data_IF_649938425862
#
_entry.id   IF_649938425862
#
_cell.length_a   1.000
_cell.length_b   1.000
_cell.length_c   1.000
_cell.angle_alpha   90.00
_cell.angle_beta   90.00
_cell.angle_gamma   90.00
#
_symmetry.space_group_name_H-M   'P 1'
#
loop_
_entity.id
_entity.type
_entity.pdbx_description
1 polymer ?
#
# COMPACT_ATOMS: atom_id res chain seq x y z
N UNK A 1 -25.56 -21.21 39.12
CA UNK A 1 -25.52 -22.19 38.69
C UNK A 1 -25.71 -21.91 37.18
N UNK A 2 -26.74 -20.94 37.11
CA UNK A 2 -26.85 -20.89 35.21
C UNK A 2 -25.94 -20.81 34.53
N UNK A 3 -24.85 -19.85 35.21
CA UNK A 3 -23.87 -19.06 34.81
C UNK A 3 -22.70 -20.05 34.71
N UNK A 4 -22.65 -20.38 35.70
CA UNK A 4 -20.85 -21.41 35.57
C UNK A 4 -21.58 -22.36 34.31
N UNK A 5 -22.53 -22.88 34.63
CA UNK A 5 -22.64 -23.92 33.60
C UNK A 5 -22.22 -23.52 32.03
N UNK A 6 -22.93 -22.15 31.44
CA UNK A 6 -22.55 -21.66 30.15
C UNK A 6 -20.78 -21.47 30.51
N UNK A 7 -20.31 -21.28 31.04
CA UNK A 7 -19.12 -20.92 31.10
C UNK A 7 -18.20 -22.15 31.19
N UNK A 8 -18.44 -23.68 31.89
CA UNK A 8 -17.85 -24.67 32.19
C UNK A 8 -18.36 -25.35 30.18
N UNK A 9 -18.97 -24.81 29.64
CA UNK A 9 -19.82 -25.40 28.56
C UNK A 9 -18.55 -24.80 27.39
N UNK A 10 -18.64 -23.56 27.58
CA UNK A 10 -17.67 -22.50 26.74
C UNK A 10 -16.13 -22.80 26.74
N UNK A 11 -15.42 -22.96 28.12
CA UNK A 11 -14.23 -23.71 27.65
C UNK A 11 -14.17 -25.25 27.55
N UNK A 12 -15.16 -26.03 27.37
CA UNK A 12 -15.15 -27.29 26.84
C UNK A 12 -14.91 -27.12 25.43
N UNK A 13 -15.83 -26.21 24.93
CA UNK A 13 -16.24 -26.26 23.27
C UNK A 13 -14.46 -25.81 22.80
N UNK A 14 -13.65 -24.50 23.28
CA UNK A 14 -12.66 -24.44 22.96
C UNK A 14 -11.84 -24.70 23.40
N UNK A 15 -11.62 -25.97 24.35
CA UNK A 15 -10.19 -27.19 24.54
C UNK A 15 -10.72 -28.14 23.24
N UNK A 16 -12.02 -28.38 22.98
CA UNK A 16 -12.16 -29.78 21.80
C UNK A 16 -11.49 -28.87 20.43
N UNK A 17 -12.23 -27.77 20.38
CA UNK A 17 -11.46 -26.49 18.68
C UNK A 17 -10.16 -26.75 19.12
N UNK A 18 -9.35 -25.91 19.90
CA UNK A 18 -7.83 -26.14 19.98
C UNK A 18 -7.26 -27.61 20.47
N UNK A 19 -8.37 -28.94 20.50
CA UNK A 19 -7.83 -30.42 20.67
C UNK A 19 -6.54 -30.14 21.73
N UNK A 20 -7.18 -29.53 22.64
CA UNK A 20 -5.77 -29.10 23.87
C UNK A 20 -6.41 -28.78 25.23
N UNK A 21 -7.03 -29.62 26.40
CA UNK A 21 -7.01 -29.45 27.85
C UNK A 21 -6.59 -28.27 28.24
N UNK A 22 -5.37 -27.73 28.18
CA UNK A 22 -4.93 -26.75 28.73
C UNK A 22 -5.05 -25.39 27.71
N UNK A 23 -6.29 -24.82 27.57
CA UNK A 23 -6.96 -24.01 26.68
C UNK A 23 -5.97 -22.57 26.87
N UNK A 24 -5.67 -22.26 27.72
CA UNK A 24 -4.94 -20.57 28.34
C UNK A 24 -3.32 -20.65 27.09
N UNK A 25 -2.49 -21.72 27.78
CA UNK A 25 -1.80 -21.90 26.80
C UNK A 25 -1.92 -22.29 25.40
N UNK A 26 -2.34 -23.36 24.84
CA UNK A 26 -2.88 -23.22 23.41
C UNK A 26 -2.73 -21.70 22.86
N UNK A 27 -4.01 -20.88 23.41
CA UNK A 27 -4.01 -19.60 23.09
C UNK A 27 -2.92 -18.78 23.01
N UNK A 28 -1.67 -19.22 24.32
CA UNK A 28 -0.47 -18.23 24.46
C UNK A 28 0.17 -18.51 23.23
N UNK A 29 0.59 -20.01 23.01
CA UNK A 29 1.36 -20.58 21.87
C UNK A 29 0.74 -19.97 20.67
N UNK A 30 -0.58 -19.81 20.12
CA UNK A 30 -0.68 -19.41 18.90
C UNK A 30 -1.06 -18.21 18.82
N UNK A 31 -0.63 -17.09 19.75
CA UNK A 31 -0.93 -15.88 19.76
C UNK A 31 0.68 -15.77 19.34
N UNK A 32 1.84 -16.49 19.90
CA UNK A 32 3.27 -16.34 19.85
C UNK A 32 3.66 -16.45 18.67
N UNK A 33 2.93 -17.84 17.99
CA UNK A 33 2.94 -17.95 16.46
C UNK A 33 2.89 -17.10 15.28
N UNK A 34 1.82 -16.87 15.90
CA UNK A 34 1.45 -15.67 14.85
C UNK A 34 1.80 -13.93 14.55
N UNK A 35 2.61 -13.56 15.71
CA UNK A 35 3.37 -12.82 16.66
C UNK A 35 4.81 -13.07 15.08
N UNK A 36 5.39 -14.49 15.87
CA UNK A 36 6.43 -14.93 14.61
C UNK A 36 6.35 -14.58 13.12
N UNK A 37 5.09 -15.22 12.93
CA UNK A 37 4.80 -15.26 11.46
C UNK A 37 4.35 -14.01 11.15
N UNK A 38 3.53 -13.33 11.67
CA UNK A 38 3.51 -11.83 11.04
C UNK A 38 5.04 -10.92 10.91
N UNK A 39 5.92 -11.36 11.98
CA UNK A 39 7.61 -10.48 11.76
C UNK A 39 7.91 -11.14 10.52
N UNK A 40 7.92 -12.26 10.66
CA UNK A 40 8.48 -13.32 9.32
C UNK A 40 7.90 -12.52 7.49
N UNK A 41 6.48 -12.58 7.98
CA UNK A 41 6.03 -12.22 6.58
C UNK A 41 6.47 -11.05 6.30
N UNK A 42 6.80 -10.06 7.17
CA UNK A 42 7.06 -8.37 7.14
C UNK A 42 8.62 -8.55 6.39
N UNK A 43 9.19 -9.08 7.27
CA UNK A 43 11.05 -9.18 6.70
C UNK A 43 11.14 -9.63 5.16
N UNK A 44 10.30 -10.56 4.77
CA UNK A 44 10.25 -11.09 3.36
C UNK A 44 9.73 -9.85 2.36
N UNK A 45 8.59 -9.40 2.88
CA UNK A 45 7.91 -8.22 2.04
C UNK A 45 8.81 -6.63 2.24
N UNK A 46 9.99 -6.79 3.07
CA UNK A 46 10.70 -5.65 3.07
C UNK A 46 11.61 -6.34 2.35
N UNK A 47 12.49 -7.74 1.84
CA UNK A 47 13.21 -8.16 1.30
C UNK A 47 13.06 -7.85 -0.20
N UNK A 48 11.81 -8.33 -0.36
CA UNK A 48 11.06 -8.45 -1.55
C UNK A 48 10.84 -6.36 -2.31
N UNK A 49 10.71 -5.62 -1.59
CA UNK A 49 10.52 -4.45 -1.83
C UNK A 49 12.15 -4.28 -2.27
N UNK A 50 13.21 -4.06 -1.27
CA UNK A 50 14.27 -3.73 -2.04
C UNK A 50 14.79 -4.32 -3.47
N UNK A 51 14.75 -5.63 -3.27
CA UNK A 51 14.78 -5.96 -4.61
C UNK A 51 14.33 -5.08 -6.00
N UNK A 52 13.32 -5.22 -5.52
CA UNK A 52 12.20 -4.29 -6.77
C UNK A 52 12.58 -3.04 -6.73
N UNK A 53 12.97 -2.30 -5.58
CA UNK A 53 13.80 -0.66 -5.82
C UNK A 53 14.99 -0.89 -6.65
N UNK A 54 15.84 -1.72 -6.14
CA UNK A 54 16.88 -2.23 -6.59
C UNK A 54 17.09 -2.08 -8.06
N UNK A 55 15.83 -2.93 -8.95
CA UNK A 55 16.14 -3.10 -10.38
C UNK A 55 15.20 -1.85 -10.88
N UNK A 56 14.11 -1.25 -10.18
CA UNK A 56 13.55 0.24 -10.94
C UNK A 56 14.30 1.09 -10.88
N UNK A 57 15.53 1.54 -10.00
CA UNK A 57 16.26 2.35 -10.13
C UNK A 57 17.57 2.43 -11.02
N UNK A 58 17.85 1.12 -11.35
CA UNK A 58 18.47 0.99 -12.69
C UNK A 58 17.77 1.28 -14.13
N UNK A 59 16.56 0.89 -13.98
CA UNK A 59 15.56 0.84 -15.42
C UNK A 59 14.65 1.71 -15.76
N UNK A 60 13.99 2.38 -14.49
CA UNK A 60 13.18 3.60 -14.80
C UNK A 60 13.79 4.88 -15.74
N UNK A 61 12.61 5.13 -16.88
CA UNK A 61 13.42 6.20 -17.53
C UNK A 61 13.48 7.71 -17.09
N UNK A 62 14.07 8.26 -17.18
CA UNK A 62 13.92 9.87 -16.97
C UNK A 62 13.52 10.58 -18.30
N UNK A 63 12.63 11.08 -18.02
CA UNK A 63 11.59 12.18 -18.69
C UNK A 63 11.87 13.98 -17.97
N UNK A 64 11.77 14.62 -18.76
CA UNK A 64 11.80 16.32 -18.28
C UNK A 64 12.50 16.41 -17.05
N UNK A 65 13.60 15.74 -16.92
CA UNK A 65 14.73 16.07 -15.69
C UNK A 65 13.79 15.22 -14.27
N UNK A 66 12.71 14.40 -14.55
CA UNK A 66 12.61 13.13 -13.40
C UNK A 66 12.25 11.59 -13.80
N UNK A 67 12.38 11.08 -12.89
CA UNK A 67 12.10 9.75 -12.64
C UNK A 67 11.36 9.16 -13.17
N UNK A 68 9.93 8.47 -14.14
CA UNK A 68 8.54 8.21 -14.28
C UNK A 68 8.47 6.93 -13.53
N UNK A 69 7.93 6.86 -13.30
CA UNK A 69 7.11 5.28 -12.87
C UNK A 69 6.27 5.44 -13.02
N UNK A 70 4.99 5.33 -14.21
CA UNK A 70 3.52 5.28 -14.10
C UNK A 70 3.20 3.63 -14.41
N UNK A 71 2.23 3.46 -14.11
CA UNK A 71 1.60 1.76 -13.92
C UNK A 71 0.33 1.27 -13.06
N UNK A 72 0.05 0.40 -13.60
CA UNK A 72 -0.92 -0.52 -12.73
C UNK A 72 -0.06 -1.99 -12.49
N UNK A 73 -0.61 -2.22 -11.26
CA UNK A 73 0.30 -3.55 -10.39
C UNK A 73 -0.73 -4.06 -9.71
N UNK A 74 -0.54 -5.30 -10.18
CA UNK A 74 -0.97 -6.31 -9.05
C UNK A 74 -0.83 -6.58 -7.75
N UNK A 75 -0.05 -5.96 -7.29
CA UNK A 75 0.98 -6.32 -6.01
C UNK A 75 -0.17 -5.24 -4.67
N UNK A 76 -0.05 -5.67 -3.91
CA UNK A 76 -0.83 -5.37 -3.20
C UNK A 76 -0.82 -3.97 -2.17
N UNK A 77 -1.31 -2.64 -1.98
CA UNK A 77 -1.33 -1.38 -2.02
C UNK A 77 -0.20 -1.49 -0.62
N UNK A 78 -0.09 -2.49 0.33
CA UNK A 78 1.05 -1.95 1.19
C UNK A 78 2.09 -2.63 0.53
N UNK A 79 2.70 -3.24 -0.41
CA UNK A 79 3.57 -3.03 -0.78
C UNK A 79 4.15 -2.01 -1.67
N UNK A 80 3.28 -1.70 -2.72
CA UNK A 80 3.14 -0.26 -3.50
C UNK A 80 4.19 0.63 -2.24
N UNK A 81 3.07 1.18 -1.30
CA UNK A 81 3.71 2.34 -0.30
C UNK A 81 5.04 2.08 0.16
N UNK A 82 5.20 0.55 0.90
CA UNK A 82 6.81 0.37 0.82
C UNK A 82 7.88 0.70 -0.17
N UNK A 83 7.19 0.24 -1.63
CA UNK A 83 8.36 0.84 -2.70
C UNK A 83 8.87 1.95 -2.70
N UNK A 84 7.20 2.50 -2.08
CA UNK A 84 7.47 4.20 -2.80
C UNK A 84 8.27 4.97 -2.17
N UNK A 85 8.52 4.80 -0.93
CA UNK A 85 9.20 5.10 0.59
C UNK A 85 10.69 4.67 0.23
N UNK A 86 10.64 3.32 -0.38
CA UNK A 86 12.29 3.01 -0.26
C UNK A 86 12.70 3.65 -1.48
N UNK A 87 11.95 3.89 -3.33
CA UNK A 87 12.16 4.41 -3.99
C UNK A 87 12.52 6.26 -3.75
N UNK A 88 11.93 7.12 -2.66
CA UNK A 88 11.76 8.09 -2.43
C UNK A 88 13.38 8.43 -1.61
N UNK A 89 13.70 7.31 -0.94
CA UNK A 89 14.90 7.61 -0.66
C UNK A 89 16.04 7.64 -1.18
N UNK A 90 16.02 7.02 -2.69
CA UNK A 90 17.10 6.79 -2.78
C UNK A 90 17.17 7.52 -4.47
N UNK A 91 15.85 8.27 -5.24
CA UNK A 91 15.17 9.10 -5.99
C UNK A 91 14.98 10.16 -5.92
N UNK A 92 15.76 11.15 -5.86
CA UNK A 92 15.20 12.47 -5.47
C UNK A 92 13.98 13.17 -6.36
N UNK A 93 14.13 12.86 -7.37
CA UNK A 93 13.73 13.65 -8.62
C UNK A 93 12.47 12.58 -9.13
N UNK A 94 11.90 11.93 -8.62
CA UNK A 94 10.98 10.62 -8.46
C UNK A 94 9.50 11.11 -8.70
N UNK A 95 8.68 10.75 -9.37
CA UNK A 95 7.49 10.73 -9.95
C UNK A 95 7.00 9.31 -10.01
N UNK A 96 6.16 8.85 -8.82
CA UNK A 96 5.84 7.66 -9.30
C UNK A 96 4.07 7.64 -8.97
N UNK A 97 3.47 7.19 -9.74
CA UNK A 97 1.68 6.58 -9.78
C UNK A 97 1.88 5.30 -10.24
N UNK A 98 0.84 5.05 -9.04
CA UNK A 98 0.83 3.23 -9.36
C UNK A 98 -0.83 3.03 -9.05
N UNK A 99 -1.37 2.45 -10.05
CA UNK A 99 -2.45 1.73 -9.34
C UNK A 99 -2.89 0.20 -9.28
N UNK A 100 -3.85 0.16 -8.11
CA UNK A 100 -3.66 -1.26 -7.65
C UNK A 100 -4.91 -1.37 -7.69
N UNK A 101 -5.64 -2.44 -7.83
CA UNK A 101 -7.30 -3.16 -8.15
C UNK A 101 -7.41 -4.50 -7.11
N UNK A 102 -7.74 -4.25 -6.09
CA UNK A 102 -8.36 -5.56 -5.39
C UNK A 102 -9.26 -5.70 -5.12
N UNK A 103 -9.97 -7.11 -5.18
CA UNK A 103 -11.49 -7.91 -5.05
C UNK A 103 -12.63 -6.09 -5.87
N UNK A 104 -12.08 -5.78 -6.86
CA UNK A 104 -12.79 -4.90 -7.42
C UNK A 104 -12.53 -3.30 -7.42
N UNK A 105 -11.91 -3.13 -5.94
CA UNK A 105 -11.54 -1.83 -5.75
C UNK A 105 -10.24 -1.20 -6.21
N UNK A 106 -10.51 -0.75 -6.74
CA UNK A 106 -9.41 0.23 -7.41
C UNK A 106 -8.24 1.52 -6.16
N UNK A 107 -7.49 1.42 -6.19
CA UNK A 107 -6.52 2.94 -5.70
C UNK A 107 -5.40 2.70 -6.24
N UNK A 108 -5.38 4.20 -5.99
CA UNK A 108 -4.32 5.31 -6.40
C UNK A 108 -3.05 5.63 -5.90
N UNK A 109 -1.44 5.50 -5.47
CA UNK A 109 -0.56 5.73 -4.96
C UNK A 109 0.01 6.95 -5.83
N UNK A 110 0.32 8.29 -4.98
CA UNK A 110 1.05 9.16 -5.72
C UNK A 110 2.42 9.00 -4.82
N UNK A 111 3.76 8.99 -5.02
CA UNK A 111 4.99 9.17 -4.45
C UNK A 111 6.03 10.20 -4.98
N UNK A 112 6.20 11.08 -4.66
CA UNK A 112 7.13 12.61 -5.09
C UNK A 112 8.64 12.46 -4.37
N UNK A 113 9.48 12.53 -4.94
CA UNK A 113 10.91 12.78 -4.52
C UNK A 113 10.87 14.42 -4.51
N UNK A 114 11.60 14.38 -3.14
CA UNK A 114 12.10 15.85 -3.03
C UNK A 114 12.27 17.49 -3.82
N UNK A 115 13.16 16.53 -4.87
CA UNK A 115 13.07 18.17 -5.73
C UNK A 115 11.87 18.41 -6.74
N UNK A 116 10.97 17.31 -6.51
CA UNK A 116 9.81 17.50 -7.41
C UNK A 116 8.56 18.37 -6.65
N UNK A 117 8.72 18.08 -4.73
CA UNK A 117 7.90 18.54 -4.56
C UNK A 117 8.32 20.11 -4.11
N UNK A 118 9.80 20.20 -4.14
CA UNK A 118 10.48 21.72 -4.11
C UNK A 118 10.15 22.80 -5.65
N UNK A 119 9.47 22.54 -6.51
CA UNK A 119 9.02 22.66 -7.78
C UNK A 119 7.79 23.24 -7.10
N UNK A 120 7.24 23.23 -6.45
CA UNK A 120 6.11 23.39 -6.06
C UNK A 120 4.62 21.97 -6.45
N UNK A 121 5.14 20.69 -6.61
CA UNK A 121 3.68 19.48 -7.17
C UNK A 121 3.67 19.30 -5.90
N UNK A 122 2.28 18.47 -5.94
CA UNK A 122 1.37 18.53 -4.38
C UNK A 122 0.84 16.96 -4.86
N UNK A 123 1.16 16.05 -4.22
CA UNK A 123 0.14 14.96 -4.58
C UNK A 123 -0.84 14.97 -4.14
N UNK A 124 -1.16 15.38 -3.17
CA UNK A 124 -2.67 15.35 -1.94
C UNK A 124 -3.16 16.15 -2.89
N UNK A 125 -3.19 17.02 -3.82
CA UNK A 125 -3.96 18.05 -5.00
C UNK A 125 -3.89 17.01 -5.84
N UNK A 126 -2.63 16.56 -6.59
CA UNK A 126 -3.21 16.00 -7.84
C UNK A 126 -4.14 14.60 -7.71
N UNK A 127 -3.60 13.90 -6.49
CA UNK A 127 -4.63 12.82 -6.58
C UNK A 127 -6.13 12.84 -5.84
N UNK A 128 -6.75 14.25 -5.82
CA UNK A 128 -8.08 14.88 -5.57
C UNK A 128 -8.47 14.61 -6.81
N UNK A 129 -7.79 14.84 -7.92
CA UNK A 129 -8.48 15.39 -9.04
C UNK A 129 -8.33 14.05 -9.52
N UNK A 130 -7.16 13.28 -9.84
CA UNK A 130 -6.82 12.13 -10.65
C UNK A 130 -7.94 11.08 -10.07
N UNK A 131 -8.39 11.02 -8.51
CA UNK A 131 -9.21 10.11 -8.07
C UNK A 131 -10.97 9.85 -8.83
N UNK A 132 -11.13 11.57 -9.38
CA UNK A 132 -12.55 11.35 -9.79
C UNK A 132 -12.65 10.75 -10.93
N UNK A 133 -12.26 10.93 -12.20
CA UNK A 133 -11.87 9.67 -12.64
C UNK A 133 -12.39 7.97 -12.72
N UNK A 134 -12.08 7.87 -11.70
CA UNK A 134 -12.37 6.41 -11.11
C UNK A 134 -13.43 6.55 -10.17
N UNK A 135 -14.02 7.74 -10.22
CA UNK A 135 -15.29 7.81 -9.03
C UNK A 135 -15.11 7.49 -7.43
N UNK A 136 -13.74 8.04 -7.17
CA UNK A 136 -13.26 7.81 -5.93
C UNK A 136 -12.70 9.24 -5.54
N UNK A 137 -11.65 9.25 -4.36
CA UNK A 137 -11.57 10.33 -3.84
C UNK A 137 -10.33 9.70 -2.82
N UNK A 138 -9.59 10.53 -1.91
CA UNK A 138 -8.02 10.78 -1.31
C UNK A 138 -7.73 11.82 -1.53
N UNK A 139 -6.37 11.51 -0.58
CA UNK A 139 -5.70 12.86 -0.46
C UNK A 139 -4.15 12.59 0.39
N UNK A 140 -3.46 13.50 0.89
CA UNK A 140 -2.15 12.99 1.51
C UNK A 140 -1.52 14.18 1.72
N UNK A 141 0.39 13.61 1.91
CA UNK A 141 1.06 14.43 1.94
C UNK A 141 1.75 15.14 0.77
N UNK A 142 2.25 16.45 0.62
CA UNK A 142 2.56 17.05 -0.84
C UNK A 142 3.77 16.20 -1.56
N UNK A 143 4.05 15.00 -0.88
CA UNK A 143 5.18 14.08 -1.43
C UNK A 143 4.19 12.62 -1.25
N UNK A 144 3.36 12.97 -0.71
CA UNK A 144 2.49 10.80 -0.63
C UNK A 144 1.07 11.20 -0.60
N UNK A 145 0.35 10.58 -1.52
CA UNK A 145 -1.31 10.58 -1.22
C UNK A 145 -1.72 9.20 -1.85
N UNK A 146 -2.95 8.56 -1.54
CA UNK A 146 -2.89 7.63 -1.60
C UNK A 146 -5.03 8.00 -2.06
N UNK A 147 -5.73 6.94 -2.99
CA UNK A 147 -6.68 7.51 -3.20
C UNK A 147 -7.97 6.22 -3.54
N UNK A 148 -8.84 5.99 -2.96
CA UNK A 148 -9.70 4.69 -3.74
C UNK A 148 -10.74 5.18 -4.77
N UNK A 149 -11.39 4.54 -5.28
CA UNK A 149 -11.86 4.60 -6.48
C UNK A 149 -13.34 3.56 -6.75
N UNK A 150 -14.30 3.59 -6.80
CA UNK A 150 -15.59 2.51 -7.24
C UNK A 150 -15.58 2.32 -8.80
N UNK A 151 -14.21 2.55 -9.75
CA UNK A 151 -14.58 1.96 -10.96
C UNK A 151 -13.26 1.68 -11.46
N UNK A 152 -12.92 0.37 -11.34
CA UNK A 152 -11.72 -0.19 -11.57
C UNK A 152 -11.40 -0.04 -13.30
N UNK A 153 -12.75 0.19 -14.20
CA UNK A 153 -11.73 0.22 -15.77
C UNK A 153 -11.89 1.27 -16.28
N UNK A 154 -11.51 2.73 -15.18
CA UNK A 154 -11.20 4.07 -15.18
C UNK A 154 -9.81 4.08 -14.21
N UNK A 155 -9.13 3.35 -14.39
CA UNK A 155 -8.08 3.10 -12.87
C UNK A 155 -7.04 3.49 -14.06
N UNK A 156 -6.46 3.26 -15.23
CA UNK A 156 -5.70 3.12 -16.29
C UNK A 156 -5.82 5.29 -16.26
N UNK A 157 -7.27 5.39 -16.56
CA UNK A 157 -7.39 6.88 -16.80
C UNK A 157 -7.00 7.89 -15.07
N UNK A 158 -7.40 7.59 -14.51
CA UNK A 158 -7.05 8.40 -13.32
C UNK A 158 -5.33 8.25 -13.10
N UNK A 159 -4.53 7.42 -13.28
CA UNK A 159 -3.05 7.11 -13.60
C UNK A 159 -2.56 8.39 -14.70
N UNK A 160 -3.41 7.91 -15.61
CA UNK A 160 -3.03 9.20 -17.05
C UNK A 160 -3.15 10.29 -16.40
N UNK A 161 -4.27 10.53 -15.86
CA UNK A 161 -4.93 12.17 -15.60
C UNK A 161 -3.66 12.66 -14.28
N UNK A 162 -3.01 11.65 -13.43
CA UNK A 162 -2.39 12.33 -12.63
C UNK A 162 -0.63 12.53 -12.74
N UNK A 163 -0.31 11.79 -13.91
CA UNK A 163 0.69 12.19 -15.10
C UNK A 163 0.78 13.75 -15.24
N UNK A 164 -0.25 13.75 -15.85
CA UNK A 164 -0.51 15.04 -17.26
C UNK A 164 -0.24 16.32 -15.78
N UNK A 165 -1.28 16.16 -14.85
CA UNK A 165 -1.02 17.16 -13.67
C UNK A 165 0.22 17.38 -13.10
N UNK A 166 0.65 16.49 -13.22
CA UNK A 166 2.26 16.49 -12.27
C UNK A 166 3.08 17.25 -13.63
N UNK A 167 3.29 16.40 -14.71
CA UNK A 167 3.96 16.85 -15.95
C UNK A 167 3.78 18.72 -16.58
N UNK A 168 2.13 19.02 -16.29
CA UNK A 168 2.53 20.65 -16.28
C UNK A 168 2.55 21.43 -15.26
N UNK A 169 2.03 20.59 -13.94
CA UNK A 169 3.18 21.81 -12.54
C UNK A 169 4.65 21.97 -13.14
N UNK A 170 5.52 21.15 -13.61
CA UNK A 170 7.10 20.90 -13.94
C UNK A 170 7.42 21.37 -15.46
N UNK A 171 6.82 21.98 -16.02
CA UNK A 171 6.81 22.92 -17.31
C UNK A 171 7.25 24.55 -17.00
#
# INVERSE_FOLDING_TARGET
>A
EKVLYAAEDTLQNVAEFLNNTQVVQAIKKIVESNDALSKEVEAMRQEQVREWADRLVKSLPEQNGVILMAKQSERMPAFIKDLAYNLRARVHNLVMVVGTCQEGKPSLTIMLGDDVVAKGVNAGKVIREAAREMNGGGGGQPFFATAGGKNPDKLQAAIDKAVELIMDELK
#
